data_IF_115475819005
#
_entry.id   IF_115475819005
#
_cell.length_a   1.000
_cell.length_b   1.000
_cell.length_c   1.000
_cell.angle_alpha   90.00
_cell.angle_beta   90.00
_cell.angle_gamma   90.00
#
_symmetry.space_group_name_H-M   'P 1'
#
loop_
_entity.id
_entity.type
_entity.pdbx_description
1 polymer ?
#
# COMPACT_ATOMS: atom_id res chain seq x y z
N UNK A 1 -28.51 2.48 -8.63
CA UNK A 1 -27.18 1.92 -8.01
C UNK A 1 -26.61 2.38 -6.56
N UNK A 2 -25.67 1.21 -6.43
CA UNK A 2 -25.03 1.46 -5.37
C UNK A 2 -23.86 2.67 -5.27
N UNK A 3 -23.52 3.55 -4.57
CA UNK A 3 -22.34 4.66 -5.08
C UNK A 3 -20.84 3.95 -4.37
N UNK A 4 -20.46 3.23 -5.63
CA UNK A 4 -19.02 2.96 -5.73
C UNK A 4 -18.42 3.41 -4.41
N UNK A 5 -17.55 2.67 -3.87
CA UNK A 5 -16.57 2.96 -2.17
C UNK A 5 -15.08 3.12 -2.92
N UNK A 6 -14.57 4.53 -2.31
CA UNK A 6 -13.20 4.60 -3.32
C UNK A 6 -12.40 3.49 -2.64
N UNK A 7 -12.40 2.35 -2.13
CA UNK A 7 -11.97 1.30 -2.29
C UNK A 7 -12.08 0.68 -3.61
N UNK A 8 -13.57 0.33 -3.98
CA UNK A 8 -13.51 -0.07 -5.27
C UNK A 8 -13.44 0.55 -6.39
N UNK A 9 -13.29 2.05 -6.70
CA UNK A 9 -12.65 2.64 -7.22
C UNK A 9 -11.43 2.54 -7.73
N UNK A 10 -10.31 2.88 -6.53
CA UNK A 10 -9.03 2.10 -7.06
C UNK A 10 -8.45 0.92 -7.32
N UNK A 11 -9.53 -0.08 -6.84
CA UNK A 11 -9.17 -1.33 -7.56
C UNK A 11 -9.48 -1.44 -8.95
N UNK A 12 -10.76 -0.80 -9.36
CA UNK A 12 -10.88 -1.10 -10.74
C UNK A 12 -10.44 -0.33 -11.61
N UNK A 13 -9.81 1.31 -10.57
CA UNK A 13 -8.91 1.70 -12.16
C UNK A 13 -7.10 1.07 -12.09
N UNK A 14 -6.83 0.81 -10.81
CA UNK A 14 -5.28 -0.05 -11.21
C UNK A 14 -5.61 -1.14 -11.64
N UNK A 15 -6.49 -2.25 -11.56
CA UNK A 15 -6.34 -3.19 -12.73
C UNK A 15 -6.37 -3.15 -14.20
N UNK A 16 -6.92 -1.89 -14.64
CA UNK A 16 -6.84 -1.67 -16.26
C UNK A 16 -4.98 -1.73 -16.33
N UNK A 17 -4.52 -0.96 -15.22
CA UNK A 17 -3.50 -0.67 -15.64
C UNK A 17 -2.38 -1.70 -15.81
N UNK A 18 -2.70 -3.04 -14.63
CA UNK A 18 -1.90 -4.08 -14.72
C UNK A 18 -1.62 -4.53 -16.00
N UNK A 19 -0.89 -4.58 -16.87
CA UNK A 19 -0.94 -5.90 -18.09
C UNK A 19 0.28 -7.09 -17.72
N UNK A 20 0.95 -7.45 -16.62
CA UNK A 20 1.89 -8.66 -16.44
C UNK A 20 0.24 -9.47 -15.42
N UNK A 21 0.29 -10.96 -15.93
CA UNK A 21 -0.37 -11.88 -15.22
C UNK A 21 -0.01 -12.01 -13.59
N UNK A 22 1.39 -12.25 -13.52
CA UNK A 22 1.75 -12.10 -11.48
C UNK A 22 1.37 -11.15 -11.20
N UNK A 23 1.21 -9.98 -11.33
CA UNK A 23 1.12 -8.65 -10.83
C UNK A 23 -0.59 -8.03 -10.89
N UNK A 24 -1.34 -8.70 -11.57
CA UNK A 24 -2.75 -9.05 -11.33
C UNK A 24 -2.96 -9.56 -10.89
N UNK A 25 -2.29 -11.41 -10.63
CA UNK A 25 -2.65 -11.78 -9.64
C UNK A 25 -2.46 -11.92 -8.20
N UNK A 26 -1.15 -11.36 -8.09
CA UNK A 26 -1.05 -10.39 -6.75
C UNK A 26 -1.72 -9.14 -6.22
N UNK A 27 -2.12 -8.73 -6.96
CA UNK A 27 -3.57 -7.49 -6.94
C UNK A 27 -4.80 -8.10 -6.29
N UNK A 28 -5.27 -9.11 -7.33
CA UNK A 28 -6.73 -9.65 -6.72
C UNK A 28 -6.37 -10.73 -5.63
N UNK A 29 -5.13 -11.03 -5.09
CA UNK A 29 -4.48 -11.50 -3.68
C UNK A 29 -5.11 -10.55 -3.07
N UNK A 30 -4.12 -9.13 -3.04
CA UNK A 30 -3.99 -8.05 -2.37
C UNK A 30 -6.19 -7.81 -1.98
N UNK A 31 -6.52 -7.77 -3.38
CA UNK A 31 -7.95 -7.32 -3.20
C UNK A 31 -8.71 -8.00 -2.26
N UNK A 32 -9.02 -9.57 -2.05
CA UNK A 32 -9.44 -10.14 -1.24
C UNK A 32 -8.92 -10.24 0.16
N UNK A 33 -8.13 -10.27 0.26
CA UNK A 33 -7.21 -9.85 1.67
C UNK A 33 -7.92 -9.21 2.41
N UNK A 34 -7.59 -7.97 1.72
CA UNK A 34 -8.34 -6.56 2.42
C UNK A 34 -10.06 -6.50 2.69
N UNK A 35 -10.34 -7.45 1.78
CA UNK A 35 -11.80 -7.53 1.75
C UNK A 35 -12.41 -8.41 3.11
N UNK A 36 -11.39 -9.55 2.96
CA UNK A 36 -12.01 -10.55 3.90
C UNK A 36 -12.26 -10.36 5.38
N UNK A 37 -11.12 -9.33 5.87
CA UNK A 37 -10.99 -9.01 7.44
C UNK A 37 -11.70 -7.26 7.65
N UNK A 38 -13.27 -7.65 8.53
CA UNK A 38 -14.28 -6.97 9.06
C UNK A 38 -12.92 -5.54 9.16
N UNK A 39 -12.07 -5.50 9.67
CA UNK A 39 -11.75 -4.70 10.97
C UNK A 39 -10.61 -3.87 9.48
N UNK A 40 -10.20 -4.72 8.77
CA UNK A 40 -9.57 -4.09 8.10
C UNK A 40 -10.27 -3.32 7.00
N UNK A 41 -10.83 -3.88 5.85
CA UNK A 41 -12.31 -3.17 5.45
C UNK A 41 -12.80 -2.62 6.15
N UNK A 42 -13.44 -2.05 6.93
CA UNK A 42 -13.33 -0.86 7.91
C UNK A 42 -12.89 0.09 8.22
N UNK A 43 -11.07 0.12 8.36
CA UNK A 43 -9.93 1.05 8.02
C UNK A 43 -10.73 1.67 6.71
N UNK A 44 -10.24 0.60 5.36
CA UNK A 44 -10.20 1.19 4.26
C UNK A 44 -10.89 1.63 3.27
N UNK A 45 -12.16 1.73 4.07
CA UNK A 45 -13.46 2.71 3.54
C UNK A 45 -14.22 3.71 3.97
N UNK A 46 -13.55 3.34 5.12
CA UNK A 46 -14.39 4.80 5.94
C UNK A 46 -13.10 6.04 6.38
N UNK A 47 -13.36 7.61 5.74
CA UNK A 47 -12.35 7.95 6.15
C UNK A 47 -12.45 8.54 7.12
N UNK A 48 -11.55 8.70 8.61
CA UNK A 48 -11.68 8.91 9.67
C UNK A 48 -10.26 10.19 10.38
N UNK A 49 -9.46 10.52 9.29
CA UNK A 49 -8.68 11.23 9.62
C UNK A 49 -8.58 12.45 8.43
N UNK A 50 -7.87 13.45 8.01
CA UNK A 50 -7.76 14.48 7.42
C UNK A 50 -6.26 13.70 6.97
N UNK A 51 -6.19 13.91 5.55
CA UNK A 51 -5.41 13.48 4.88
C UNK A 51 -3.60 13.75 5.02
N UNK A 52 -2.86 13.40 5.45
CA UNK A 52 -1.96 13.07 5.92
C UNK A 52 -0.76 12.38 5.05
N UNK A 53 0.84 12.66 5.22
CA UNK A 53 1.90 11.79 4.12
C UNK A 53 1.96 11.25 5.69
N UNK A 54 2.22 9.86 5.54
CA UNK A 54 3.16 8.97 6.43
C UNK A 54 4.12 8.37 5.78
N UNK A 55 5.38 8.20 6.37
CA UNK A 55 6.63 7.25 5.70
C UNK A 55 6.89 5.92 6.66
N UNK A 56 6.98 4.91 6.02
CA UNK A 56 7.05 3.56 6.33
C UNK A 56 8.67 3.15 5.66
N UNK A 57 9.11 2.90 6.49
CA UNK A 57 10.57 1.98 6.70
C UNK A 57 10.16 0.65 7.10
N UNK A 58 11.31 -0.41 6.66
CA UNK A 58 11.40 -1.77 7.54
C UNK A 58 12.39 -1.86 7.31
N UNK A 59 12.81 -3.15 8.01
CA UNK A 59 13.64 -4.10 7.91
C UNK A 59 13.45 -5.78 7.35
N UNK A 60 14.01 -6.13 6.36
CA UNK A 60 13.93 -7.25 5.60
C UNK A 60 14.23 -8.43 7.01
N UNK A 61 14.03 -9.93 7.16
CA UNK A 61 14.81 -10.33 7.97
C UNK A 61 16.04 -10.50 6.72
N UNK A 62 17.10 -11.43 7.68
CA UNK A 62 18.44 -11.29 6.98
C UNK A 62 18.59 -12.73 6.28
N UNK A 63 19.02 -12.60 4.82
CA UNK A 63 18.94 -14.41 4.07
C UNK A 63 17.35 -14.62 3.91
N UNK A 64 16.44 -13.56 3.85
CA UNK A 64 15.29 -13.61 3.26
C UNK A 64 15.37 -13.24 1.75
N UNK A 65 15.08 -14.71 1.26
CA UNK A 65 14.84 -15.23 0.00
C UNK A 65 13.63 -14.57 -0.87
N UNK A 66 12.17 -14.65 -0.06
CA UNK A 66 11.31 -14.80 -0.70
C UNK A 66 10.69 -13.04 -0.55
N UNK A 67 10.98 -11.89 0.64
CA UNK A 67 10.89 -10.83 0.58
C UNK A 67 10.95 -10.08 -0.94
N UNK A 68 10.12 -9.77 -1.29
CA UNK A 68 9.88 -8.53 -2.63
C UNK A 68 9.93 -7.46 -2.33
N UNK A 69 11.05 -6.49 -2.49
CA UNK A 69 10.91 -5.00 -2.59
C UNK A 69 9.85 -4.10 -3.35
N UNK A 70 9.40 -5.06 -4.97
CA UNK A 70 8.88 -4.30 -5.64
C UNK A 70 7.19 -4.67 -5.59
N UNK A 71 6.76 -6.20 -4.42
CA UNK A 71 5.87 -5.92 -3.97
C UNK A 71 5.42 -5.11 -2.92
N UNK A 72 5.98 -5.07 -1.97
CA UNK A 72 5.84 -4.41 -1.01
C UNK A 72 5.64 -2.47 -1.42
N UNK A 73 6.55 -1.99 -2.25
CA UNK A 73 6.66 -0.88 -2.92
C UNK A 73 4.65 -0.87 -3.86
N UNK A 74 4.07 -2.14 -4.43
CA UNK A 74 3.36 -2.07 -4.88
C UNK A 74 1.93 -2.08 -4.20
N UNK A 75 2.21 -2.98 -2.92
CA UNK A 75 0.99 -2.72 -2.17
C UNK A 75 0.76 -1.51 -1.37
N UNK A 76 2.02 -0.91 -1.09
CA UNK A 76 2.04 0.40 -0.84
C UNK A 76 0.87 1.72 -1.48
N UNK A 77 1.59 1.25 -2.95
CA UNK A 77 1.02 2.02 -4.14
C UNK A 77 -0.59 1.79 -4.25
N UNK A 78 -1.26 0.68 -4.06
CA UNK A 78 -2.57 0.23 -3.80
C UNK A 78 -3.10 0.96 -2.79
N UNK A 79 -2.56 0.97 -1.41
CA UNK A 79 -3.07 1.50 -0.23
C UNK A 79 -2.90 2.95 -0.29
N UNK A 80 -2.17 4.05 -0.96
CA UNK A 80 -2.04 5.25 -1.49
C UNK A 80 -3.21 5.58 -2.24
N UNK A 81 -3.57 4.63 -3.33
CA UNK A 81 -4.65 4.80 -4.52
C UNK A 81 -6.20 5.03 -3.64
N UNK A 82 -6.62 3.73 -2.89
CA UNK A 82 -7.91 3.81 -2.22
C UNK A 82 -7.61 5.48 -1.34
N UNK A 83 -6.99 6.01 -0.59
CA UNK A 83 -6.66 7.13 -0.30
C UNK A 83 -6.82 8.35 -1.04
N UNK A 84 -7.07 8.03 -2.43
CA UNK A 84 -6.74 9.05 -3.65
C UNK A 84 -5.62 9.85 -3.76
N UNK A 85 -4.57 9.20 -3.36
CA UNK A 85 -3.22 9.19 -4.23
C UNK A 85 -2.99 8.50 -5.73
N UNK A 86 -1.82 9.09 -6.26
CA UNK A 86 -1.52 8.93 -7.64
C UNK A 86 -0.19 8.04 -7.78
N UNK A 87 0.51 7.19 -6.07
CA UNK A 87 1.45 6.02 -5.79
C UNK A 87 2.51 7.14 -4.87
N UNK A 88 3.48 6.19 -4.84
CA UNK A 88 4.20 6.36 -3.40
C UNK A 88 5.32 7.48 -3.82
N UNK A 89 6.27 7.85 -2.78
CA UNK A 89 7.44 8.79 -3.29
C UNK A 89 8.67 8.00 -2.24
N UNK A 90 10.16 8.48 -2.79
CA UNK A 90 11.00 7.63 -1.93
C UNK A 90 12.03 8.65 -2.47
N UNK A 91 12.19 9.48 -0.96
CA UNK A 91 12.92 10.09 -0.42
C UNK A 91 14.75 9.73 -0.34
N UNK A 92 14.26 8.59 0.05
CA UNK A 92 15.90 7.57 0.53
C UNK A 92 15.48 5.67 -0.08
N UNK A 93 16.07 5.16 -0.21
CA UNK A 93 16.02 4.18 -0.88
C UNK A 93 15.19 3.18 0.32
N UNK A 94 15.49 3.36 1.47
CA UNK A 94 14.39 2.70 2.61
C UNK A 94 13.10 3.26 2.97
N UNK A 95 13.01 4.55 2.56
CA UNK A 95 12.22 5.25 3.39
C UNK A 95 10.85 5.10 1.77
N UNK A 96 9.46 5.13 2.14
CA UNK A 96 8.38 5.26 1.32
C UNK A 96 7.64 5.92 2.03
N UNK A 97 6.73 6.72 1.22
CA UNK A 97 6.10 7.71 1.83
C UNK A 97 4.63 8.09 0.74
N UNK A 98 3.23 7.45 1.09
CA UNK A 98 2.44 7.34 1.12
C UNK A 98 1.30 8.66 1.72
N UNK A 99 0.02 8.96 0.80
CA UNK A 99 -0.85 9.17 1.38
C UNK A 99 -1.77 8.26 2.51
N UNK A 100 -2.20 8.43 3.41
CA UNK A 100 -2.99 8.25 4.38
C UNK A 100 -4.52 8.81 4.89
N UNK A 101 -5.55 8.44 5.46
CA UNK A 101 -6.53 8.88 6.10
C UNK A 101 -7.10 8.32 7.50
N UNK A 102 -6.52 7.92 7.66
CA UNK A 102 -6.63 7.29 8.87
C UNK A 102 -5.15 7.63 10.01
N UNK A 103 -5.45 6.38 11.05
CA UNK A 103 -4.19 6.82 12.20
C UNK A 103 -2.93 6.13 11.50
N UNK A 104 -2.12 6.17 12.26
CA UNK A 104 -0.73 5.44 11.99
C UNK A 104 -0.99 3.77 12.55
N UNK A 105 -1.57 3.81 13.78
CA UNK A 105 -1.88 2.22 13.99
C UNK A 105 -2.63 1.12 13.19
N UNK A 106 -3.61 2.05 12.40
CA UNK A 106 -4.50 1.98 11.09
C UNK A 106 -3.83 1.25 10.22
N UNK A 107 -2.59 1.66 9.73
CA UNK A 107 -1.26 1.18 8.64
C UNK A 107 -1.10 0.77 9.19
N UNK A 108 -0.57 0.31 10.66
CA UNK A 108 0.70 -0.83 10.73
C UNK A 108 -0.37 -2.53 10.88
N UNK A 109 -1.37 -2.01 11.38
CA UNK A 109 -2.47 -3.48 11.25
C UNK A 109 -2.80 -3.71 10.06
N UNK A 110 -3.12 -2.93 8.69
CA UNK A 110 -3.66 -3.07 7.38
C UNK A 110 -2.01 -3.82 7.03
N UNK A 111 -0.82 -2.93 7.37
CA UNK A 111 0.57 -3.71 6.79
C UNK A 111 0.95 -4.97 7.31
N UNK A 112 0.50 -5.22 8.69
CA UNK A 112 0.65 -6.74 9.42
C UNK A 112 -0.33 -7.62 8.70
N UNK A 113 -1.34 -7.10 8.71
CA UNK A 113 -2.27 -8.74 7.93
C UNK A 113 -1.67 -8.79 6.87
N UNK A 114 -1.49 -7.72 5.46
CA UNK A 114 -0.72 -8.60 4.50
C UNK A 114 0.46 -8.91 4.48
N UNK A 115 1.49 -8.87 5.48
CA UNK A 115 2.77 -9.47 5.72
C UNK A 115 2.56 -10.92 6.07
N UNK A 116 1.08 -11.25 7.26
CA UNK A 116 1.10 -12.70 7.48
C UNK A 116 0.88 -13.33 6.81
N UNK A 117 -0.70 -12.79 5.72
CA UNK A 117 -0.30 -13.38 4.62
C UNK A 117 -0.16 -13.79 3.13
N UNK A 118 1.17 -12.62 2.92
CA UNK A 118 1.95 -13.01 1.77
C UNK A 118 3.60 -12.90 2.07
N UNK A 119 4.11 -13.94 1.76
CA UNK A 119 5.48 -14.22 1.93
C UNK A 119 6.19 -13.34 1.63
N UNK A 120 6.41 -12.52 0.39
CA UNK A 120 6.99 -11.56 -0.38
C UNK A 120 6.78 -10.18 0.38
N UNK A 121 6.04 -10.26 1.36
CA UNK A 121 5.67 -8.98 2.24
C UNK A 121 6.08 -8.97 3.47
N UNK A 122 6.78 -10.17 4.02
CA UNK A 122 7.09 -10.12 5.38
C UNK A 122 8.53 -9.70 5.83
N UNK A 123 8.22 -8.46 6.50
CA UNK A 123 9.07 -7.70 7.15
C UNK A 123 9.66 -7.91 8.72
N UNK A 124 10.78 -8.25 9.28
CA UNK A 124 10.91 -8.39 10.66
C UNK A 124 10.85 -7.20 11.79
N UNK A 125 10.91 -5.78 11.35
CA UNK A 125 10.47 -4.52 11.39
C UNK A 125 9.97 -3.70 10.73
N UNK A 126 8.63 -2.83 11.03
CA UNK A 126 7.95 -1.56 10.50
C UNK A 126 8.41 -0.42 11.39
N UNK A 127 8.62 0.64 10.65
CA UNK A 127 8.73 2.18 11.29
C UNK A 127 7.83 2.90 10.27
N UNK A 128 6.73 3.56 11.23
CA UNK A 128 5.33 4.40 10.59
C UNK A 128 5.94 6.24 11.88
N UNK A 129 6.00 6.80 10.17
CA UNK A 129 6.07 8.04 10.93
C UNK A 129 5.03 9.12 10.08
N UNK A 130 5.28 10.47 10.84
CA UNK A 130 4.29 11.00 10.22
C UNK A 130 5.50 12.21 8.91
N UNK A 131 4.92 12.08 8.17
CA UNK A 131 6.16 12.90 6.99
C UNK A 131 5.44 14.52 6.75
N UNK A 132 6.53 15.45 6.74
CA UNK A 132 6.09 16.72 6.24
C UNK A 132 5.90 17.15 4.91
N UNK A 133 5.30 18.02 3.96
CA UNK A 133 5.33 18.45 2.98
C UNK A 133 6.48 19.87 2.65
N UNK A 134 7.31 20.30 1.98
CA UNK A 134 7.04 19.44 0.72
C UNK A 134 7.33 17.74 0.48
N UNK A 135 7.22 17.12 -0.74
CA UNK A 135 7.75 15.69 -0.20
C UNK A 135 8.94 15.51 -1.62
N UNK A 136 10.26 15.59 -1.25
CA UNK A 136 11.55 15.37 -2.10
C UNK A 136 11.49 14.15 -2.34
N UNK A 137 11.89 13.60 -3.50
CA UNK A 137 12.13 12.35 -3.75
C UNK A 137 11.43 11.77 -5.58
N UNK A 138 12.71 10.30 -5.29
CA UNK A 138 11.94 9.68 -6.83
C UNK A 138 10.66 9.07 -6.80
N UNK A 139 9.44 9.63 -7.34
CA UNK A 139 8.07 8.93 -7.42
C UNK A 139 8.11 7.67 -7.89
N UNK A 140 7.54 6.54 -7.26
CA UNK A 140 7.11 5.18 -7.94
C UNK A 140 5.53 5.50 -7.95
N UNK A 141 5.61 5.81 -9.06
CA UNK A 141 3.55 6.25 -9.74
C UNK A 141 3.32 4.65 -10.49
N UNK A 142 1.89 4.49 -10.25
CA UNK A 142 1.20 3.81 -10.41
C UNK A 142 2.15 2.83 -12.41
N UNK A 143 2.61 4.30 -12.87
CA UNK A 143 3.47 4.03 -14.49
C UNK A 143 4.89 3.36 -13.74
N UNK A 144 5.70 3.14 -13.06
CA UNK A 144 6.67 2.34 -12.52
C UNK A 144 6.45 0.91 -12.10
N UNK A 145 4.98 0.53 -11.78
CA UNK A 145 4.41 -1.19 -11.95
C UNK A 145 4.14 -1.54 -13.27
N UNK A 146 3.98 -0.82 -14.24
CA UNK A 146 3.18 -0.56 -15.19
C UNK A 146 3.99 -1.54 -16.43
N UNK A 147 5.39 -1.32 -15.93
CA UNK A 147 6.08 -2.48 -17.00
C UNK A 147 6.32 -4.18 -16.01
#
# INVERSE_FOLDING_TARGET
MPRKSRFDLAFEDLWGEFRASTKRQFFSDIQGQLEEEDEIRDILRKSRAEPQYLAVSFDRKPNDDEFSYHYFDLALVILDAIFGGEGITKPVNQLRVLRWEASRSDLLKVLNCLAEQNRELKFRRLLILPFPRPIIGRRLDRSTHMR
#
